data_IF_321867974519
#
_entry.id   IF_321867974519
#
_cell.length_a   1.000
_cell.length_b   1.000
_cell.length_c   1.000
_cell.angle_alpha   90.00
_cell.angle_beta   90.00
_cell.angle_gamma   90.00
#
_symmetry.space_group_name_H-M   'P 1'
#
loop_
_entity.id
_entity.type
_entity.pdbx_description
1 polymer ?
#
# COMPACT_ATOMS: atom_id res chain seq x y z
N UNK A 1 38.58 -9.69 20.41
CA UNK A 1 38.09 -8.67 19.91
C UNK A 1 37.36 -8.84 18.71
N UNK A 2 37.76 -10.17 17.85
CA UNK A 2 37.23 -10.41 16.76
C UNK A 2 35.57 -10.52 16.69
N UNK A 3 35.18 -11.06 17.58
CA UNK A 3 33.38 -11.39 18.02
C UNK A 3 32.74 -9.90 17.89
N UNK A 4 33.64 -8.89 18.76
CA UNK A 4 32.95 -7.42 18.44
C UNK A 4 32.74 -6.76 17.47
N UNK A 5 33.74 -6.87 16.32
CA UNK A 5 34.15 -6.51 15.04
C UNK A 5 32.97 -6.96 14.36
N UNK A 6 32.42 -8.23 14.25
CA UNK A 6 31.54 -9.14 13.58
C UNK A 6 29.93 -8.50 13.55
N UNK A 7 29.61 -8.58 14.78
CA UNK A 7 28.58 -8.10 15.65
C UNK A 7 28.07 -6.49 15.11
N UNK A 8 29.23 -5.12 14.84
CA UNK A 8 29.58 -4.07 14.87
C UNK A 8 28.81 -4.10 13.34
N UNK A 9 29.83 -5.11 12.20
CA UNK A 9 29.44 -5.06 11.17
C UNK A 9 28.39 -4.84 10.69
N UNK A 10 27.23 -6.51 11.33
CA UNK A 10 26.19 -7.00 11.08
C UNK A 10 25.11 -5.38 11.33
N UNK A 11 25.47 -4.81 12.48
CA UNK A 11 24.71 -3.98 13.08
C UNK A 11 24.43 -2.58 11.90
N UNK A 12 25.79 -2.60 11.40
CA UNK A 12 26.00 -1.34 10.50
C UNK A 12 25.40 -1.67 8.96
N UNK A 13 25.90 -3.31 8.56
CA UNK A 13 25.01 -3.53 7.31
C UNK A 13 23.18 -3.68 7.51
N UNK A 14 22.61 -3.49 8.73
CA UNK A 14 21.73 -3.96 9.22
C UNK A 14 20.64 -2.27 8.64
N UNK A 15 21.50 -1.55 8.80
CA UNK A 15 21.23 0.06 9.55
C UNK A 15 20.85 0.57 7.82
N UNK A 16 21.98 0.27 6.91
CA UNK A 16 21.88 0.31 5.52
C UNK A 16 21.12 0.02 4.67
N UNK A 17 20.86 -1.06 5.15
CA UNK A 17 19.69 -1.68 4.33
C UNK A 17 17.76 -1.13 4.48
N UNK A 18 17.83 -0.66 5.65
CA UNK A 18 16.57 0.51 6.18
C UNK A 18 15.95 1.15 4.86
N UNK A 19 17.00 1.95 4.27
CA UNK A 19 16.53 3.32 3.07
C UNK A 19 15.78 2.23 1.84
N UNK A 20 15.98 1.01 1.71
CA UNK A 20 16.01 0.43 0.24
C UNK A 20 13.64 -0.58 0.40
N UNK A 21 13.48 -0.17 2.15
CA UNK A 21 12.42 -0.98 2.01
C UNK A 21 11.35 0.52 1.99
N UNK A 22 11.18 1.47 1.10
CA UNK A 22 10.00 2.11 1.30
C UNK A 22 9.47 1.94 0.00
N UNK A 23 8.21 1.11 0.13
CA UNK A 23 7.27 0.90 -0.92
C UNK A 23 6.95 2.28 -2.13
N UNK A 24 7.27 2.67 -2.63
CA UNK A 24 6.78 3.29 -3.85
C UNK A 24 4.98 3.87 -3.82
N UNK A 25 4.74 5.07 -3.42
CA UNK A 25 3.23 5.55 -3.10
C UNK A 25 2.97 5.52 -4.36
N UNK A 26 2.04 4.59 -4.61
CA UNK A 26 1.01 4.79 -5.90
C UNK A 26 -0.14 6.47 -5.88
N UNK A 27 0.44 7.31 -7.02
CA UNK A 27 0.26 8.26 -6.95
C UNK A 27 -1.08 7.99 -8.39
N UNK A 28 -2.33 8.15 -8.13
CA UNK A 28 -3.76 8.09 -9.05
C UNK A 28 -4.33 9.10 -9.57
N UNK A 29 -4.83 9.59 -10.52
CA UNK A 29 -5.49 10.80 -10.94
C UNK A 29 -6.99 10.24 -11.13
N UNK A 30 -7.94 10.78 -10.22
CA UNK A 30 -9.22 10.39 -10.26
C UNK A 30 -10.27 10.92 -11.41
N UNK A 31 -10.96 10.01 -11.85
CA UNK A 31 -11.56 11.01 -13.08
C UNK A 31 -12.21 12.21 -12.98
N UNK A 32 -12.64 12.18 -11.38
CA UNK A 32 -13.15 13.45 -10.71
C UNK A 32 -12.92 13.15 -9.05
N UNK A 33 -13.85 14.15 -8.27
CA UNK A 33 -14.19 14.04 -6.98
C UNK A 33 -14.95 13.04 -6.10
N UNK A 34 -14.83 12.36 -5.16
CA UNK A 34 -15.70 11.12 -5.03
C UNK A 34 -16.79 12.21 -4.14
N UNK A 35 -18.09 11.70 -4.37
CA UNK A 35 -19.26 12.10 -3.86
C UNK A 35 -18.89 11.87 -1.81
N UNK A 36 -18.53 10.65 -1.65
CA UNK A 36 -17.96 10.13 -0.30
C UNK A 36 -17.12 9.18 -0.13
N UNK A 37 -17.05 8.42 1.05
CA UNK A 37 -16.12 7.58 1.06
C UNK A 37 -17.17 6.07 1.91
N UNK A 38 -18.54 6.25 1.72
CA UNK A 38 -19.60 5.04 2.16
C UNK A 38 -19.86 4.17 1.07
N UNK A 39 -19.46 3.14 1.19
CA UNK A 39 -19.79 1.87 -0.40
C UNK A 39 -21.14 2.08 -0.24
N UNK A 40 -21.55 1.95 1.12
CA UNK A 40 -23.27 1.36 1.03
C UNK A 40 -24.39 2.55 0.58
N UNK A 41 -24.05 3.54 0.52
CA UNK A 41 -24.59 5.17 0.07
C UNK A 41 -24.49 5.17 -1.26
N UNK A 42 -23.02 4.99 -1.80
CA UNK A 42 -22.75 5.74 -2.72
C UNK A 42 -22.16 4.76 -4.02
N UNK A 43 -22.32 4.72 -5.28
CA UNK A 43 -22.38 3.54 -6.26
C UNK A 43 -21.95 4.14 -7.96
N UNK A 44 -21.20 5.56 -7.19
CA UNK A 44 -20.82 6.18 -8.98
C UNK A 44 -19.13 5.41 -9.12
N UNK A 45 -18.57 5.30 -10.50
CA UNK A 45 -17.62 5.17 -10.51
C UNK A 45 -16.35 5.84 -9.89
N UNK A 46 -16.57 6.65 -9.89
CA UNK A 46 -15.37 7.94 -8.84
C UNK A 46 -15.30 7.44 -8.18
N UNK A 47 -16.50 7.29 -6.92
CA UNK A 47 -16.36 7.19 -5.33
C UNK A 47 -16.17 5.59 -5.20
N UNK A 48 -16.87 4.78 -6.15
CA UNK A 48 -15.80 3.02 -6.16
C UNK A 48 -14.42 3.21 -6.34
N UNK A 49 -14.26 3.85 -7.48
CA UNK A 49 -12.88 3.93 -7.26
C UNK A 49 -11.72 4.61 -6.43
N UNK A 50 -12.00 5.62 -5.93
CA UNK A 50 -11.14 5.75 -4.68
C UNK A 50 -11.45 5.21 -3.35
N UNK A 51 -12.63 4.71 -2.95
CA UNK A 51 -12.94 4.13 -1.73
C UNK A 51 -13.35 2.04 -1.78
N UNK A 52 -14.34 2.20 -2.44
CA UNK A 52 -14.88 0.81 -2.37
C UNK A 52 -14.16 -0.50 -2.78
N UNK A 53 -13.10 -0.42 -3.50
CA UNK A 53 -12.29 -1.21 -3.87
C UNK A 53 -10.69 -1.10 -3.17
N UNK A 54 -10.12 0.33 -2.93
CA UNK A 54 -9.09 0.28 -2.20
C UNK A 54 -8.83 0.35 -0.52
N UNK A 55 -9.98 1.05 -0.38
CA UNK A 55 -9.89 1.32 1.26
C UNK A 55 -11.26 0.30 2.02
N UNK A 56 -11.73 -0.74 1.55
CA UNK A 56 -12.72 -1.26 2.19
C UNK A 56 -12.82 -2.80 1.43
N UNK A 57 -12.67 -3.55 2.20
CA UNK A 57 -12.85 -5.27 1.81
C UNK A 57 -14.23 -5.68 1.69
N UNK A 58 -14.62 -6.28 1.02
CA UNK A 58 -15.95 -7.00 0.38
C UNK A 58 -15.77 -8.76 1.06
N UNK A 59 -16.98 -9.35 0.73
CA UNK A 59 -16.70 -10.64 1.03
C UNK A 59 -16.34 -11.76 0.10
N UNK A 60 -16.33 -10.71 -1.07
CA UNK A 60 -15.55 -12.01 -2.55
C UNK A 60 -14.32 -10.94 -2.41
N UNK A 61 -13.32 -11.25 -3.25
CA UNK A 61 -12.02 -10.70 -3.84
C UNK A 61 -12.07 -11.53 -5.29
N UNK A 62 -11.69 -10.57 -6.17
CA UNK A 62 -11.41 -11.01 -7.47
C UNK A 62 -9.79 -10.77 -7.72
N UNK A 63 -9.09 -12.04 -8.41
CA UNK A 63 -7.96 -11.11 -8.34
C UNK A 63 -7.73 -10.46 -9.92
N UNK A 64 -6.88 -9.40 -9.96
CA UNK A 64 -7.02 -8.31 -10.74
C UNK A 64 -7.00 -9.21 -12.34
N UNK A 65 -7.62 -9.09 -13.46
CA UNK A 65 -7.28 -10.10 -14.73
C UNK A 65 -8.08 -11.36 -14.86
N UNK A 66 -8.76 -11.73 -13.36
CA UNK A 66 -9.42 -13.17 -13.65
C UNK A 66 -10.83 -12.76 -13.67
N UNK A 67 -11.72 -14.03 -13.34
CA UNK A 67 -13.50 -13.72 -13.10
C UNK A 67 -13.71 -15.16 -12.28
#
# INVERSE_FOLDING_TARGET
MQRRFTTLALALAALTASSAISAKTLVYCSEGSPENFNPQLYTSGTSVDASAVPVYNRLVDFKAGTT
#
